data_IF_754854644683
#
_entry.id   IF_754854644683
#
_cell.length_a   1.000
_cell.length_b   1.000
_cell.length_c   1.000
_cell.angle_alpha   90.00
_cell.angle_beta   90.00
_cell.angle_gamma   90.00
#
_symmetry.space_group_name_H-M   'P 1'
#
loop_
_entity.id
_entity.type
_entity.pdbx_description
1 polymer ?
#
# COMPACT_ATOMS: atom_id res chain seq x y z
N UNK A 1 -10.27 -17.90 -15.77
CA UNK A 1 -10.79 -16.87 -16.85
C UNK A 1 -9.75 -15.55 -16.47
N UNK A 2 -8.87 -14.95 -17.17
CA UNK A 2 -8.18 -13.80 -16.47
C UNK A 2 -8.98 -12.54 -16.92
N UNK A 3 -8.49 -11.24 -16.42
CA UNK A 3 -9.53 -10.65 -16.35
C UNK A 3 -9.30 -9.73 -17.90
N UNK A 4 -7.81 -9.72 -18.48
CA UNK A 4 -8.09 -9.56 -19.97
C UNK A 4 -8.86 -10.40 -20.93
N UNK A 5 -9.57 -11.40 -20.66
CA UNK A 5 -10.53 -12.32 -21.57
C UNK A 5 -12.03 -11.75 -21.00
N UNK A 6 -12.29 -11.58 -20.42
CA UNK A 6 -13.77 -10.79 -20.26
C UNK A 6 -14.06 -9.81 -21.44
N UNK A 7 -15.39 -9.04 -21.71
CA UNK A 7 -15.85 -8.20 -22.27
C UNK A 7 -15.47 -6.80 -21.61
N UNK A 8 -15.91 -5.90 -22.32
CA UNK A 8 -15.85 -4.47 -21.31
C UNK A 8 -17.39 -4.64 -20.63
N UNK A 9 -18.32 -5.09 -20.88
CA UNK A 9 -19.55 -5.27 -20.39
C UNK A 9 -19.10 -5.79 -19.12
N UNK A 10 -18.64 -7.25 -19.05
CA UNK A 10 -18.33 -8.28 -18.03
C UNK A 10 -17.64 -7.84 -17.16
N UNK A 11 -16.66 -6.82 -17.44
CA UNK A 11 -15.66 -6.43 -16.60
C UNK A 11 -16.31 -4.83 -16.01
N UNK A 12 -17.06 -4.26 -16.89
CA UNK A 12 -18.32 -3.11 -16.33
C UNK A 12 -19.28 -3.38 -14.87
N UNK A 13 -19.99 -4.81 -15.05
CA UNK A 13 -20.56 -5.54 -14.38
C UNK A 13 -20.38 -6.25 -13.03
N UNK A 14 -19.03 -6.67 -12.88
CA UNK A 14 -18.13 -7.23 -12.10
C UNK A 14 -17.79 -5.82 -11.25
N UNK A 15 -17.19 -4.88 -12.02
CA UNK A 15 -16.65 -3.98 -11.30
C UNK A 15 -17.87 -3.37 -10.39
N UNK A 16 -19.20 -2.61 -11.11
CA UNK A 16 -20.58 -2.41 -10.43
C UNK A 16 -20.39 -3.05 -9.31
N UNK A 17 -20.41 -4.54 -9.01
CA UNK A 17 -21.13 -5.28 -8.23
C UNK A 17 -22.20 -5.04 -7.94
N UNK A 18 -22.53 -4.50 -6.25
CA UNK A 18 -23.84 -4.97 -6.21
C UNK A 18 -24.89 -3.20 -6.57
N UNK A 19 -24.05 -2.03 -7.09
CA UNK A 19 -24.50 -1.21 -7.32
C UNK A 19 -25.50 -0.90 -8.56
N UNK A 20 -27.10 -0.45 -8.57
CA UNK A 20 -27.70 -0.48 -9.75
C UNK A 20 -27.31 -0.15 -10.75
N UNK A 21 -27.56 0.23 -11.80
CA UNK A 21 -27.37 0.72 -13.36
C UNK A 21 -27.60 2.22 -12.91
N UNK A 22 -28.89 2.78 -11.86
CA UNK A 22 -28.93 4.16 -11.72
C UNK A 22 -28.03 4.51 -10.70
N UNK A 23 -27.67 4.33 -9.81
CA UNK A 23 -26.84 4.11 -8.67
C UNK A 23 -25.29 4.45 -9.18
N UNK A 24 -25.18 3.75 -10.13
CA UNK A 24 -23.83 3.69 -10.70
C UNK A 24 -23.90 5.19 -12.37
N UNK A 25 -24.64 5.33 -12.84
CA UNK A 25 -25.22 6.30 -13.39
C UNK A 25 -24.81 8.09 -12.88
N UNK A 26 -25.72 7.88 -11.76
CA UNK A 26 -26.04 8.92 -10.75
C UNK A 26 -24.24 8.97 -9.70
N UNK A 27 -23.47 8.39 -9.65
CA UNK A 27 -21.83 8.38 -9.08
C UNK A 27 -21.30 8.64 -10.14
N UNK A 28 -21.38 8.27 -11.02
CA UNK A 28 -20.68 8.95 -12.63
C UNK A 28 -21.26 10.16 -13.19
N UNK A 29 -21.82 10.87 -12.85
CA UNK A 29 -22.24 12.20 -13.32
C UNK A 29 -23.04 11.70 -15.20
N UNK A 30 -23.36 10.63 -15.45
CA UNK A 30 -23.80 10.24 -16.53
C UNK A 30 -25.20 9.56 -16.60
N UNK A 31 -26.09 9.45 -17.83
CA UNK A 31 -27.21 9.10 -18.39
C UNK A 31 -27.41 7.12 -18.05
N UNK A 32 -28.49 6.91 -17.31
CA UNK A 32 -28.49 5.42 -17.19
C UNK A 32 -28.61 4.73 -18.50
N UNK A 33 -28.52 5.48 -19.41
CA UNK A 33 -28.24 4.97 -20.95
C UNK A 33 -27.16 4.98 -21.55
N UNK A 34 -26.06 5.61 -20.76
CA UNK A 34 -24.97 5.14 -20.92
C UNK A 34 -24.38 4.01 -20.36
N UNK A 35 -24.89 3.90 -19.30
CA UNK A 35 -24.63 2.67 -18.31
C UNK A 35 -25.00 1.66 -18.80
N UNK A 36 -26.33 1.51 -19.48
CA UNK A 36 -26.96 0.14 -20.14
C UNK A 36 -26.34 0.46 -21.30
N UNK A 37 -26.26 0.80 -22.13
CA UNK A 37 -25.51 0.89 -23.45
C UNK A 37 -24.05 -0.19 -22.97
N UNK A 38 -23.25 0.44 -22.16
CA UNK A 38 -22.02 -0.27 -22.21
C UNK A 38 -22.24 -1.43 -21.65
N UNK A 39 -23.53 -2.04 -20.45
CA UNK A 39 -23.05 -3.63 -20.00
C UNK A 39 -23.87 -4.26 -20.83
N UNK A 40 -24.43 -3.84 -22.34
CA UNK A 40 -24.95 -4.60 -23.42
C UNK A 40 -23.65 -4.82 -24.64
N UNK A 41 -22.72 -4.00 -23.92
CA UNK A 41 -21.39 -4.65 -25.16
C UNK A 41 -21.70 -3.29 -25.91
N UNK A 42 -22.09 -2.25 -25.89
CA UNK A 42 -21.94 -0.83 -26.70
C UNK A 42 -20.99 0.36 -25.83
N UNK A 43 -20.58 1.09 -26.83
CA UNK A 43 -19.52 1.81 -26.39
C UNK A 43 -20.05 2.87 -26.06
N UNK A 44 -19.14 3.87 -25.36
CA UNK A 44 -19.52 5.04 -25.01
C UNK A 44 -18.27 6.02 -25.04
N UNK A 45 -18.39 7.28 -25.44
CA UNK A 45 -17.77 8.58 -25.15
C UNK A 45 -16.34 8.25 -24.19
N UNK A 46 -15.20 9.00 -24.41
CA UNK A 46 -13.76 8.72 -23.64
C UNK A 46 -13.93 9.75 -21.90
N UNK A 47 -14.35 10.35 -22.16
CA UNK A 47 -15.26 11.38 -21.07
C UNK A 47 -16.07 10.70 -19.95
N UNK A 48 -17.15 10.31 -20.44
CA UNK A 48 -17.98 8.90 -20.01
C UNK A 48 -17.05 8.01 -19.26
N UNK A 49 -16.12 6.79 -20.36
CA UNK A 49 -15.42 6.04 -19.42
C UNK A 49 -14.63 6.40 -18.47
N UNK A 50 -14.15 7.37 -18.75
CA UNK A 50 -13.33 7.97 -17.55
C UNK A 50 -14.01 8.49 -16.44
N UNK A 51 -15.48 8.98 -16.43
CA UNK A 51 -16.42 9.16 -15.13
C UNK A 51 -16.81 7.95 -14.24
N UNK A 52 -17.02 7.25 -15.63
CA UNK A 52 -17.34 5.64 -14.68
C UNK A 52 -16.33 4.83 -14.22
N UNK A 53 -15.29 4.77 -14.65
CA UNK A 53 -14.03 4.29 -13.77
C UNK A 53 -13.60 4.91 -12.46
N UNK A 54 -13.24 6.48 -12.52
CA UNK A 54 -13.25 7.08 -11.43
C UNK A 54 -14.41 7.00 -10.55
N UNK A 55 -15.15 6.75 -10.61
CA UNK A 55 -17.14 6.86 -9.86
C UNK A 55 -16.59 5.12 -8.87
N UNK A 56 -16.10 4.39 -9.94
CA UNK A 56 -15.94 2.88 -9.34
C UNK A 56 -14.89 2.70 -8.23
N UNK A 57 -13.92 4.18 -8.20
CA UNK A 57 -12.55 3.91 -7.76
C UNK A 57 -11.25 3.49 -8.81
N UNK A 58 -11.72 2.90 -9.86
CA UNK A 58 -10.75 2.29 -10.91
C UNK A 58 -10.32 3.18 -11.73
N UNK A 59 -9.39 2.20 -12.71
CA UNK A 59 -8.70 2.96 -13.80
C UNK A 59 -9.45 2.95 -14.98
N UNK A 60 -9.48 3.32 -16.24
CA UNK A 60 -10.08 3.39 -17.65
C UNK A 60 -9.50 1.98 -18.17
N UNK A 61 -8.02 2.17 -17.99
CA UNK A 61 -7.33 0.44 -18.04
C UNK A 61 -7.80 -0.57 -17.71
N UNK A 62 -7.85 -1.03 -16.61
CA UNK A 62 -9.02 -1.54 -16.03
C UNK A 62 -10.23 -1.86 -16.53
N UNK A 63 -10.84 -1.17 -16.61
CA UNK A 63 -12.00 -1.22 -17.03
C UNK A 63 -12.02 -1.62 -18.96
N UNK A 64 -11.21 -0.88 -19.14
CA UNK A 64 -10.88 -1.84 -21.06
C UNK A 64 -9.85 -3.01 -21.13
N UNK A 65 -9.46 -3.64 -19.66
CA UNK A 65 -9.09 -4.86 -19.61
C UNK A 65 -7.49 -4.63 -20.03
N UNK A 66 -6.84 -3.84 -19.83
CA UNK A 66 -5.47 -3.36 -19.97
C UNK A 66 -4.58 -3.77 -18.91
N UNK A 67 -5.32 -3.77 -17.38
CA UNK A 67 -4.67 -3.64 -16.32
C UNK A 67 -6.02 -4.82 -15.11
N UNK A 68 -5.69 -5.68 -14.78
CA UNK A 68 -6.53 -6.53 -13.89
C UNK A 68 -6.87 -5.25 -12.63
N UNK A 69 -8.29 -5.62 -12.51
CA UNK A 69 -8.76 -4.57 -11.09
C UNK A 69 -7.43 -4.84 -10.34
N UNK A 70 -7.12 -3.58 -9.17
CA UNK A 70 -6.41 -3.50 -8.27
C UNK A 70 -7.79 -3.97 -7.00
N UNK A 71 -7.40 -5.26 -5.95
CA UNK A 71 -8.27 -5.49 -5.35
C UNK A 71 -9.04 -3.98 -4.66
N UNK A 72 -10.54 -3.91 -4.74
CA UNK A 72 -11.55 -2.92 -4.23
C UNK A 72 -11.33 -3.05 -2.57
N UNK A 73 -10.00 -2.17 -2.03
CA UNK A 73 -9.75 -2.62 -0.57
C UNK A 73 -11.30 -2.40 -0.07
N UNK A 74 -12.06 -3.16 0.87
CA UNK A 74 -12.58 -3.33 1.55
C UNK A 74 -13.27 -2.07 3.41
N UNK A 75 -14.41 -2.69 3.68
CA UNK A 75 -14.03 -1.33 4.99
C UNK A 75 -12.64 -1.52 5.92
N UNK A 76 -12.50 -3.07 6.06
CA UNK A 76 -11.47 -3.61 6.91
C UNK A 76 -9.63 -3.16 6.53
N UNK A 77 -9.97 -3.55 5.18
CA UNK A 77 -8.55 -2.78 4.93
C UNK A 77 -8.59 -2.07 4.85
N UNK A 78 -9.49 -0.94 4.47
CA UNK A 78 -9.13 0.61 4.54
C UNK A 78 -9.10 1.39 6.16
N UNK A 79 -9.41 0.61 6.94
CA UNK A 79 -9.07 0.18 8.79
C UNK A 79 -7.55 0.54 8.68
N UNK A 80 -7.28 -0.80 7.84
CA UNK A 80 -5.95 -1.68 8.22
C UNK A 80 -4.86 -0.33 7.39
N UNK A 81 -5.44 -0.59 6.38
CA UNK A 81 -4.75 0.86 5.53
C UNK A 81 -4.28 2.28 6.69
N UNK A 82 -5.25 3.09 7.14
CA UNK A 82 -5.32 3.86 8.12
C UNK A 82 -4.26 3.46 9.57
N UNK A 83 -4.46 2.70 9.91
CA UNK A 83 -3.51 1.91 11.14
C UNK A 83 -2.35 1.90 10.35
N UNK A 84 -1.57 1.11 9.39
CA UNK A 84 -0.35 1.42 8.77
C UNK A 84 0.12 2.63 8.14
N UNK A 85 -0.77 3.42 8.14
CA UNK A 85 -0.42 5.31 7.66
C UNK A 85 -0.36 5.68 9.28
N UNK A 86 -0.77 5.57 9.88
CA UNK A 86 -0.32 6.45 11.05
C UNK A 86 0.72 5.43 12.03
N UNK A 87 1.18 4.43 12.19
CA UNK A 87 2.26 4.14 12.92
C UNK A 87 3.25 4.63 11.48
N UNK A 88 3.48 4.07 10.72
CA UNK A 88 4.61 4.64 9.68
C UNK A 88 4.66 5.73 9.94
N UNK A 89 4.29 6.91 9.96
CA UNK A 89 4.72 8.48 10.33
C UNK A 89 5.64 8.48 11.59
N UNK A 90 4.28 8.15 12.48
CA UNK A 90 5.24 8.13 13.51
C UNK A 90 6.38 7.44 13.78
N UNK A 91 6.52 6.54 13.11
CA UNK A 91 7.18 5.74 14.02
C UNK A 91 8.96 6.36 13.00
N UNK A 92 8.22 6.67 11.73
CA UNK A 92 9.22 7.56 10.90
C UNK A 92 9.94 8.59 11.57
N UNK A 93 8.59 9.76 11.86
CA UNK A 93 9.47 11.06 13.32
C UNK A 93 10.12 10.92 14.16
N UNK A 94 9.81 9.34 14.85
CA UNK A 94 10.24 8.94 16.17
C UNK A 94 9.25 9.39 17.24
N UNK A 95 8.03 9.39 17.25
CA UNK A 95 7.21 10.08 18.47
C UNK A 95 7.43 8.75 19.06
N UNK A 96 7.71 8.99 20.24
CA UNK A 96 7.79 7.47 20.99
C UNK A 96 6.47 7.63 21.75
N UNK A 97 6.43 5.96 21.79
CA UNK A 97 5.68 5.26 21.93
C UNK A 97 5.73 5.00 23.24
N UNK A 98 4.54 4.70 24.39
CA UNK A 98 4.76 4.10 25.35
C UNK A 98 4.39 2.93 25.35
N UNK A 99 5.24 1.71 24.96
CA UNK A 99 5.55 0.59 25.02
C UNK A 99 7.14 0.42 25.13
N UNK A 100 7.09 -1.23 26.22
CA UNK A 100 8.18 -1.70 26.42
C UNK A 100 8.39 -2.59 24.80
N UNK A 101 9.68 -2.09 24.11
CA UNK A 101 9.71 -2.82 23.09
C UNK A 101 10.30 -4.39 23.26
N UNK A 102 10.27 -5.57 22.89
CA UNK A 102 10.66 -6.93 22.62
C UNK A 102 11.63 -6.43 22.58
N UNK A 103 12.75 -8.02 22.42
CA UNK A 103 13.81 -8.34 21.74
C UNK A 103 13.79 -8.31 20.79
N UNK A 104 15.00 -7.90 19.91
CA UNK A 104 15.41 -8.14 18.40
C UNK A 104 14.74 -9.64 17.63
N UNK A 105 15.11 -10.06 18.82
CA UNK A 105 14.23 -11.87 18.28
C UNK A 105 12.85 -11.74 17.92
N UNK A 106 12.54 -11.21 19.00
CA UNK A 106 10.97 -11.69 19.08
C UNK A 106 10.38 -10.47 17.88
N UNK A 107 10.94 -9.26 18.06
CA UNK A 107 9.95 -8.31 16.50
C UNK A 107 10.26 -8.91 15.57
N UNK A 108 11.60 -9.60 15.10
CA UNK A 108 11.73 -10.71 13.93
C UNK A 108 11.00 -11.74 13.31
N UNK A 109 10.91 -12.42 14.91
CA UNK A 109 9.07 -13.25 14.32
C UNK A 109 8.00 -12.67 14.37
N UNK A 110 7.83 -11.41 14.90
CA UNK A 110 6.60 -10.66 14.22
C UNK A 110 6.89 -9.98 12.90
N UNK A 111 8.17 -9.41 12.27
CA UNK A 111 8.32 -9.37 10.95
C UNK A 111 7.41 -10.66 10.25
N UNK A 112 8.00 -11.91 10.42
CA UNK A 112 8.05 -13.19 9.64
C UNK A 112 6.68 -13.46 9.36
N UNK A 113 5.59 -12.93 10.74
CA UNK A 113 4.58 -13.09 10.93
C UNK A 113 3.81 -12.25 9.83
N UNK A 114 4.65 -11.08 9.55
CA UNK A 114 3.91 -10.26 8.58
C UNK A 114 4.00 -10.26 7.14
N UNK A 115 5.13 -11.09 6.98
CA UNK A 115 5.81 -11.33 5.65
C UNK A 115 4.58 -12.45 5.04
N UNK A 116 4.80 -13.37 6.18
CA UNK A 116 3.41 -14.57 5.78
C UNK A 116 1.94 -14.19 5.66
N UNK A 117 1.68 -13.10 6.29
CA UNK A 117 0.18 -12.37 6.50
C UNK A 117 -0.06 -11.70 4.86
N UNK A 118 1.16 -11.09 4.51
CA UNK A 118 1.24 -10.20 2.98
C UNK A 118 1.06 -11.35 2.16
N UNK A 119 2.36 -12.41 1.70
CA UNK A 119 1.83 -13.44 1.14
C UNK A 119 0.74 -14.34 1.42
N UNK A 120 -0.11 -14.75 2.18
CA UNK A 120 -1.09 -15.13 2.21
C UNK A 120 -2.43 -14.30 1.77
N UNK A 121 -2.49 -13.10 1.35
CA UNK A 121 -2.99 -11.90 1.21
C UNK A 121 -4.28 -11.51 2.48
N UNK A 122 -3.47 -11.85 3.62
CA UNK A 122 -4.81 -11.49 5.04
C UNK A 122 -3.70 -10.06 5.17
N UNK A 123 -4.50 -8.73 4.55
CA UNK A 123 -4.16 -7.30 4.65
C UNK A 123 -4.71 -7.04 5.83
N UNK A 124 -5.85 -7.12 6.35
CA UNK A 124 -6.32 -7.14 7.55
C UNK A 124 -5.75 -7.31 8.68
N UNK A 125 -5.22 -8.67 8.79
CA UNK A 125 -4.24 -9.04 9.75
C UNK A 125 -2.76 -8.68 9.55
N UNK A 126 -2.26 -8.28 8.37
CA UNK A 126 -1.18 -7.03 8.05
C UNK A 126 -0.76 -6.19 8.62
N UNK A 127 -2.08 -5.15 8.74
CA UNK A 127 -2.52 -4.10 8.91
C UNK A 127 -2.59 -3.95 10.43
N UNK A 128 -3.28 -4.94 10.87
CA UNK A 128 -2.96 -5.02 12.73
C UNK A 128 -1.85 -4.95 13.30
N UNK A 129 -0.91 -5.94 12.75
CA UNK A 129 0.44 -6.73 12.73
C UNK A 129 1.25 -5.46 12.67
N UNK A 130 1.63 -4.87 11.69
CA UNK A 130 2.06 -3.39 11.00
C UNK A 130 1.91 -2.29 12.04
N UNK A 131 0.69 -1.92 12.50
CA UNK A 131 0.36 -0.72 13.58
C UNK A 131 0.87 -1.00 14.77
N UNK A 132 1.22 -2.40 15.47
CA UNK A 132 1.85 -2.43 16.69
C UNK A 132 3.62 -2.56 16.53
N UNK A 133 3.87 -2.97 15.27
CA UNK A 133 4.87 -3.34 15.21
C UNK A 133 6.34 -2.11 14.94
N UNK A 134 5.56 -1.33 14.14
CA UNK A 134 6.25 0.18 13.90
C UNK A 134 6.59 0.72 15.14
N UNK A 135 5.98 0.91 15.82
CA UNK A 135 6.21 1.68 17.15
C UNK A 135 7.17 0.83 17.97
N UNK A 136 6.61 -0.30 18.62
CA UNK A 136 7.64 -0.78 19.10
C UNK A 136 8.78 -1.16 18.29
N UNK A 137 9.26 -1.63 16.94
CA UNK A 137 10.42 -2.19 16.58
C UNK A 137 11.53 -0.78 16.62
N UNK A 138 10.44 0.87 16.70
CA UNK A 138 11.16 2.32 16.29
C UNK A 138 11.89 2.47 17.95
N UNK A 139 11.08 1.78 19.17
CA UNK A 139 10.92 1.84 20.38
C UNK A 139 12.63 1.35 20.59
N UNK A 140 12.56 0.25 20.26
CA UNK A 140 13.89 -0.91 20.28
C UNK A 140 14.72 -0.29 19.64
N UNK A 141 14.71 0.30 18.16
CA UNK A 141 16.09 1.16 17.53
C UNK A 141 16.29 2.31 18.14
N UNK A 142 15.83 3.01 18.75
CA UNK A 142 15.77 4.15 19.97
C UNK A 142 16.36 3.47 21.63
N UNK A 143 16.10 2.94 21.83
CA UNK A 143 16.67 2.29 22.69
C UNK A 143 18.07 1.47 22.79
N UNK A 144 18.29 0.79 21.47
CA UNK A 144 19.35 0.02 21.26
C UNK A 144 20.82 1.07 21.53
N UNK A 145 21.67 0.24 22.52
CA UNK A 145 22.75 0.74 22.37
C UNK A 145 23.75 0.09 20.95
N UNK A 146 25.34 0.85 20.89
CA UNK A 146 26.04 0.46 19.67
C UNK A 146 26.14 -0.56 19.08
N UNK A 147 25.84 -1.88 20.15
CA UNK A 147 26.37 -3.35 20.23
C UNK A 147 24.94 -4.10 19.34
N UNK A 148 23.71 -3.29 19.49
CA UNK A 148 22.43 -4.04 19.12
C UNK A 148 21.99 -3.13 17.89
N UNK A 149 22.30 -1.67 17.82
CA UNK A 149 22.32 -0.45 17.09
C UNK A 149 21.34 -1.40 15.79
N UNK A 150 22.24 -2.02 14.77
CA UNK A 150 22.27 -2.59 13.30
C UNK A 150 21.18 -3.31 13.38
N UNK A 151 21.31 -4.57 14.36
CA UNK A 151 20.31 -5.97 14.64
C UNK A 151 19.04 -4.76 14.54
N UNK A 152 18.55 -4.18 15.72
CA UNK A 152 17.24 -3.19 15.92
C UNK A 152 17.04 -2.48 14.34
N UNK A 153 17.62 -1.90 14.12
CA UNK A 153 17.84 -1.41 12.10
C UNK A 153 17.59 -1.69 11.92
N UNK A 154 17.70 -3.23 11.38
CA UNK A 154 17.46 -4.37 10.46
C UNK A 154 15.51 -4.46 11.00
N UNK A 155 15.11 -4.91 11.88
CA UNK A 155 13.68 -4.87 12.39
C UNK A 155 13.17 -3.73 11.77
N UNK A 156 13.37 -2.25 11.89
CA UNK A 156 12.60 -2.09 11.89
C UNK A 156 12.82 -1.12 10.01
N UNK A 157 14.10 -1.54 9.67
CA UNK A 157 13.90 -0.95 7.81
C UNK A 157 12.71 -2.69 7.38
N UNK A 158 13.00 -3.63 8.02
CA UNK A 158 12.12 -5.10 7.53
C UNK A 158 10.89 -4.30 7.48
N UNK A 159 10.18 -3.81 8.75
CA UNK A 159 9.16 -3.71 8.98
C UNK A 159 8.31 -2.60 7.91
N UNK A 160 9.29 -1.54 7.73
CA UNK A 160 9.20 -0.49 7.06
C UNK A 160 8.95 -0.79 5.71
N UNK A 161 9.30 -1.68 4.94
CA UNK A 161 9.74 -2.32 4.17
C UNK A 161 8.44 -3.34 3.67
N UNK A 162 7.96 -3.72 4.74
CA UNK A 162 6.40 -4.59 4.53
C UNK A 162 5.24 -3.84 5.00
N UNK A 163 5.42 -2.40 5.26
CA UNK A 163 4.46 -1.43 5.98
C UNK A 163 4.13 -0.88 4.04
N UNK A 164 5.68 -0.69 3.30
CA UNK A 164 5.67 -0.03 1.92
C UNK A 164 5.03 -1.26 0.73
N UNK A 165 5.07 -2.71 1.15
CA UNK A 165 4.47 -3.13 0.44
C UNK A 165 2.97 -3.75 0.29
N UNK A 166 2.27 -3.24 1.25
CA UNK A 166 1.36 -3.49 2.06
C UNK A 166 0.15 -2.29 1.51
N UNK A 167 0.72 -1.15 1.53
CA UNK A 167 0.34 0.13 1.09
C UNK A 167 0.67 0.50 -0.71
N UNK A 168 1.29 -0.39 -1.36
CA UNK A 168 1.36 -0.61 -2.46
C UNK A 168 0.17 -1.55 -3.08
N UNK A 169 -0.11 -2.49 -2.44
CA UNK A 169 -1.01 -3.61 -2.84
C UNK A 169 -2.27 -2.97 -2.37
N UNK A 170 -3.10 -2.33 -1.57
CA UNK A 170 -4.08 -1.48 -1.13
C UNK A 170 -4.11 -0.05 -1.75
N UNK A 171 -3.65 0.02 -2.53
CA UNK A 171 -3.34 1.37 -3.62
C UNK A 171 -2.66 2.52 -3.25
N UNK A 172 -2.27 2.90 -1.91
CA UNK A 172 -1.63 3.92 -1.01
C UNK A 172 0.25 3.84 -1.68
N UNK A 173 0.18 4.68 -2.88
CA UNK A 173 1.41 4.65 -3.65
C UNK A 173 2.64 5.52 -2.93
N UNK A 174 2.09 6.62 -2.46
CA UNK A 174 2.59 7.83 -1.72
C UNK A 174 2.93 7.03 0.08
N UNK A 175 2.34 6.23 0.55
CA UNK A 175 2.80 5.96 1.87
C UNK A 175 3.63 4.92 1.50
N UNK A 176 3.65 3.83 0.04
CA UNK A 176 4.28 2.88 0.01
C UNK A 176 5.60 3.66 -0.12
N UNK A 177 6.07 4.73 -1.22
CA UNK A 177 7.20 5.23 -1.10
C UNK A 177 7.90 5.90 0.04
N UNK A 178 7.10 6.43 0.54
CA UNK A 178 7.21 7.25 2.13
C UNK A 178 7.67 6.05 2.99
N UNK A 179 6.96 4.75 3.10
CA UNK A 179 7.52 3.68 4.14
C UNK A 179 8.98 3.26 3.87
N UNK A 180 9.36 3.21 2.28
CA UNK A 180 10.56 2.58 1.69
C UNK A 180 11.46 3.38 1.88
N UNK A 181 11.37 5.09 1.90
CA UNK A 181 12.52 6.22 2.21
C UNK A 181 12.51 6.18 3.59
N UNK A 182 11.88 6.06 4.53
CA UNK A 182 11.97 5.80 6.04
C UNK A 182 13.00 4.69 6.42
N UNK A 183 12.77 3.21 5.55
CA UNK A 183 13.71 2.41 5.81
C UNK A 183 15.03 2.60 5.05
N UNK A 184 15.35 3.32 4.51
CA UNK A 184 16.25 3.91 3.76
C UNK A 184 17.42 4.79 4.59
N UNK A 185 16.25 5.76 5.28
CA UNK A 185 16.98 6.56 6.64
C UNK A 185 17.18 6.04 7.53
N UNK A 186 16.63 4.88 8.37
CA UNK A 186 17.36 3.97 9.19
C UNK A 186 18.17 3.07 8.87
N UNK A 187 18.59 3.08 7.87
CA UNK A 187 19.78 2.21 7.14
C UNK A 187 20.88 2.83 7.59
N UNK A 188 20.93 4.06 6.64
CA UNK A 188 22.23 5.27 7.05
C UNK A 188 22.31 5.71 8.57
N UNK A 189 21.47 5.56 9.37
CA UNK A 189 21.80 5.84 10.79
C UNK A 189 22.07 4.64 11.38
N UNK A 190 21.62 3.17 11.18
CA UNK A 190 22.07 2.06 11.92
C UNK A 190 23.48 1.78 11.70
N UNK A 191 24.01 2.16 10.34
CA UNK A 191 25.57 1.68 10.48
C UNK A 191 25.80 0.98 9.20
N UNK A 192 25.79 1.13 7.76
CA UNK A 192 25.99 1.04 6.45
C UNK A 192 26.29 1.84 5.44
N UNK A 193 27.44 2.55 5.12
CA UNK A 193 27.83 3.59 4.27
C UNK A 193 27.68 3.10 2.70
N UNK A 194 27.24 1.80 2.93
CA UNK A 194 27.29 0.98 1.64
C UNK A 194 25.64 0.53 0.90
N UNK A 195 24.78 0.93 1.57
CA UNK A 195 23.21 1.10 0.84
C UNK A 195 22.79 2.18 0.37
N UNK A 196 23.56 3.61 0.26
CA UNK A 196 23.57 4.39 -0.04
C UNK A 196 23.49 4.02 -1.95
N UNK A 197 23.13 4.64 -2.57
CA UNK A 197 23.43 5.22 -4.30
C UNK A 197 24.87 5.48 -3.67
N UNK A 198 25.40 5.28 -5.16
CA UNK A 198 26.80 5.65 -5.27
C UNK A 198 27.02 7.23 -5.46
N UNK A 199 28.30 7.94 -4.97
CA UNK A 199 28.12 9.11 -4.47
C UNK A 199 28.24 9.72 -5.92
N UNK A 200 27.61 10.56 -6.26
CA UNK A 200 27.75 11.55 -7.56
C UNK A 200 28.70 12.28 -7.51
N UNK A 201 29.53 12.00 -8.47
CA UNK A 201 31.54 12.28 -8.92
C UNK A 201 31.33 13.58 -8.74
N UNK A 202 32.09 14.55 -7.64
CA UNK A 202 31.63 16.18 -7.76
C UNK A 202 32.27 16.81 -8.74
N UNK A 203 31.75 17.74 -8.91
CA UNK A 203 31.90 18.34 -10.27
C UNK A 203 33.52 18.98 -9.77
N UNK A 204 34.50 18.46 -10.58
CA UNK A 204 35.64 19.36 -10.46
C UNK A 204 35.84 20.82 -10.92
N UNK A 205 35.18 21.71 -9.78
CA UNK A 205 35.52 23.05 -10.51
C UNK A 205 36.86 23.56 -10.91
N UNK A 206 36.85 23.79 -12.03
CA UNK A 206 38.25 24.37 -12.92
C UNK A 206 38.52 25.99 -12.27
#
# INVERSE_FOLDING_TARGET
MQWSEYTTSERLKALRGGMTQEQLAEAAGVSVGVVRKLERGGTASLPSLLSIADSLGTDIAVLLGRQAPRRSVDRDERAALRMVSAATHDAAIGIPAEVEPGTVEELRAVVRRADDAYWGGRYTELGTLLGRLLPEARARFDASGTAEREAAAGVLIDTFQTAGMAANVLGSRDLAYAALTYGRQIAAQGGDDLRGPPPHPARRTR
#
